data_IF_965455799375
#
_entry.id   IF_965455799375
#
_cell.length_a   1.000
_cell.length_b   1.000
_cell.length_c   1.000
_cell.angle_alpha   90.00
_cell.angle_beta   90.00
_cell.angle_gamma   90.00
#
_symmetry.space_group_name_H-M   'P 1'
#
loop_
_entity.id
_entity.type
_entity.pdbx_description
1 polymer ?
#
# COMPACT_ATOMS: atom_id res chain seq x y z
N UNK A 1 27.80 12.75 27.31
CA UNK A 1 28.70 12.81 25.86
C UNK A 1 26.87 11.88 25.63
N UNK A 2 26.22 12.56 24.77
CA UNK A 2 25.09 11.41 24.63
C UNK A 2 25.04 10.97 23.17
N UNK A 3 25.20 10.11 23.14
CA UNK A 3 25.29 9.18 21.70
C UNK A 3 23.57 9.54 21.28
N UNK A 4 23.87 10.37 20.24
CA UNK A 4 22.61 10.52 19.24
C UNK A 4 21.97 9.48 18.39
N UNK A 5 20.93 8.84 18.46
CA UNK A 5 20.29 7.74 17.74
C UNK A 5 21.07 7.92 16.25
N UNK A 6 21.44 7.39 15.49
CA UNK A 6 21.48 7.18 13.88
C UNK A 6 20.22 7.11 13.15
N UNK A 7 18.89 6.94 13.93
CA UNK A 7 17.53 6.98 13.48
C UNK A 7 16.99 8.39 13.17
N UNK A 8 18.04 9.21 13.61
CA UNK A 8 17.13 10.72 13.20
C UNK A 8 17.98 11.15 11.96
N UNK A 9 18.47 10.36 10.70
CA UNK A 9 18.98 10.71 9.58
C UNK A 9 17.28 11.08 9.07
N UNK A 10 17.02 12.64 9.06
CA UNK A 10 15.81 13.15 8.98
C UNK A 10 16.33 12.73 7.09
N UNK A 11 15.06 12.47 6.62
CA UNK A 11 14.87 11.97 4.97
C UNK A 11 15.06 13.69 4.47
N UNK A 12 16.52 14.08 3.73
CA UNK A 12 16.54 15.27 2.76
C UNK A 12 15.58 14.89 1.77
N UNK A 13 14.42 15.11 1.40
CA UNK A 13 13.59 15.04 0.43
C UNK A 13 14.52 16.00 -0.51
N UNK A 14 14.61 15.97 -1.75
CA UNK A 14 14.52 17.47 -2.35
C UNK A 14 13.06 18.20 -2.27
N UNK A 15 13.02 19.54 -2.41
CA UNK A 15 12.14 19.65 -2.91
C UNK A 15 10.49 19.43 -3.87
N UNK A 16 11.25 19.18 -4.91
CA UNK A 16 10.95 18.35 -6.08
C UNK A 16 10.14 16.44 -5.49
N UNK A 17 11.17 16.32 -4.99
CA UNK A 17 10.47 14.64 -4.39
C UNK A 17 9.25 15.17 -3.28
N UNK A 18 9.47 16.01 -2.47
CA UNK A 18 8.51 16.28 -1.69
C UNK A 18 7.32 16.75 -1.69
N UNK A 19 7.33 17.18 -3.04
CA UNK A 19 5.94 17.81 -3.76
C UNK A 19 5.09 16.76 -4.29
N UNK A 20 6.47 15.58 -5.04
CA UNK A 20 5.80 14.80 -5.73
C UNK A 20 5.09 13.47 -5.01
N UNK A 21 5.73 13.52 -3.81
CA UNK A 21 4.94 12.82 -2.24
C UNK A 21 3.82 13.53 -1.82
N UNK A 22 3.80 14.86 -1.45
CA UNK A 22 2.32 15.43 -0.96
C UNK A 22 1.56 15.80 -1.94
N UNK A 23 1.66 16.04 -2.81
CA UNK A 23 1.15 16.07 -3.84
C UNK A 23 0.36 15.30 -4.99
N UNK A 24 0.77 13.97 -5.25
CA UNK A 24 0.77 13.35 -6.11
C UNK A 24 0.81 11.66 -5.97
N UNK A 25 0.90 11.43 -4.76
CA UNK A 25 0.89 10.21 -4.49
C UNK A 25 0.09 9.84 -3.06
N UNK A 26 -0.91 8.76 -2.73
CA UNK A 26 -1.43 8.62 -1.57
C UNK A 26 -0.87 7.91 -0.62
N UNK A 27 0.27 7.80 -0.40
CA UNK A 27 0.81 6.23 0.47
C UNK A 27 1.71 7.67 1.44
N UNK A 28 1.79 6.92 2.46
CA UNK A 28 2.67 7.32 3.54
C UNK A 28 4.32 7.22 3.93
N UNK A 29 5.26 5.97 2.59
CA UNK A 29 6.60 5.79 2.62
C UNK A 29 7.41 7.45 1.72
N UNK A 30 7.05 8.30 2.52
CA UNK A 30 8.09 9.76 1.67
C UNK A 30 10.03 8.72 1.29
N UNK A 31 10.23 7.74 1.77
CA UNK A 31 11.24 6.94 1.89
C UNK A 31 11.21 6.71 0.37
N UNK A 32 10.44 6.16 -0.26
CA UNK A 32 10.18 5.56 -1.93
C UNK A 32 10.92 6.68 -2.96
N UNK A 33 10.30 7.98 -2.46
CA UNK A 33 10.70 8.87 -3.39
C UNK A 33 12.17 9.45 -2.83
N UNK A 34 12.89 9.61 -1.88
CA UNK A 34 14.11 9.94 -1.47
C UNK A 34 14.95 8.24 -2.57
N UNK A 35 14.60 7.63 -2.26
CA UNK A 35 15.52 6.06 -2.92
C UNK A 35 15.08 5.60 -4.30
N UNK A 36 14.39 6.82 -4.83
CA UNK A 36 13.70 6.33 -6.59
C UNK A 36 15.35 5.69 -7.26
N UNK A 37 15.22 4.37 -8.27
CA UNK A 37 16.01 4.13 -8.53
C UNK A 37 15.94 3.78 -10.43
N UNK A 38 16.67 3.98 -10.67
CA UNK A 38 16.98 3.44 -12.23
C UNK A 38 17.53 2.29 -12.34
N UNK A 39 17.40 1.43 -12.31
CA UNK A 39 15.76 1.29 -13.32
C UNK A 39 14.73 0.77 -12.70
N UNK A 40 13.77 1.01 -13.53
CA UNK A 40 12.30 1.04 -12.66
C UNK A 40 12.06 -0.19 -11.66
N UNK A 41 11.76 -0.33 -10.74
CA UNK A 41 11.35 -1.63 -10.07
C UNK A 41 10.91 -3.05 -11.04
N UNK A 42 10.52 -3.75 -11.07
CA UNK A 42 10.15 -5.06 -12.28
C UNK A 42 8.56 -4.91 -11.79
N UNK A 43 7.41 -4.81 -12.30
CA UNK A 43 5.98 -5.47 -13.37
C UNK A 43 5.32 -4.20 -12.40
N UNK A 44 5.78 -2.90 -12.82
CA UNK A 44 4.56 -1.52 -12.99
C UNK A 44 3.68 -2.19 -14.31
N UNK A 45 4.31 -2.72 -15.54
CA UNK A 45 3.22 -3.26 -16.05
C UNK A 45 1.95 -3.89 -15.88
N UNK A 46 2.19 -4.54 -14.58
CA UNK A 46 1.11 -5.48 -13.85
C UNK A 46 0.02 -4.65 -13.28
N UNK A 47 0.70 -3.89 -12.73
CA UNK A 47 -0.14 -2.70 -11.73
C UNK A 47 -0.99 -1.97 -12.91
N UNK A 48 -0.57 -1.43 -13.98
CA UNK A 48 -1.07 0.10 -15.27
C UNK A 48 -2.31 -1.07 -15.43
N UNK A 49 -1.89 -2.30 -15.83
CA UNK A 49 -2.78 -3.63 -16.46
C UNK A 49 -3.83 -3.68 -15.81
N UNK A 50 -3.69 -4.54 -14.69
CA UNK A 50 -4.55 -4.47 -13.72
C UNK A 50 -5.80 -3.30 -13.28
N UNK A 51 -5.03 -2.26 -13.16
CA UNK A 51 -5.43 -0.88 -12.48
C UNK A 51 -6.85 -0.35 -14.13
N UNK A 52 -6.04 -0.57 -15.34
CA UNK A 52 -6.52 -0.66 -16.33
C UNK A 52 -8.51 -1.00 -16.46
N UNK A 53 -7.96 -2.58 -16.27
CA UNK A 53 -9.24 -3.61 -16.40
C UNK A 53 -10.12 -3.08 -14.99
N UNK A 54 -9.47 -2.64 -13.84
CA UNK A 54 -10.41 -2.35 -12.96
C UNK A 54 -11.07 -1.22 -13.50
N UNK A 55 -10.05 0.18 -13.85
CA UNK A 55 -10.98 0.96 -14.01
C UNK A 55 -12.32 1.03 -15.19
N UNK A 56 -11.69 0.56 -16.11
CA UNK A 56 -12.61 -0.65 -17.30
C UNK A 56 -14.02 -0.57 -17.19
N UNK A 57 -13.66 -2.20 -16.13
CA UNK A 57 -14.81 -2.62 -15.62
C UNK A 57 -16.11 -1.94 -14.69
N UNK A 58 -15.16 -0.84 -13.26
CA UNK A 58 -15.86 0.17 -12.71
C UNK A 58 -16.76 1.29 -13.92
N UNK A 59 -15.72 1.68 -14.79
CA UNK A 59 -16.66 2.79 -15.86
C UNK A 59 -17.82 1.91 -16.38
N UNK A 60 -17.54 0.86 -16.87
CA UNK A 60 -18.80 -0.05 -17.79
C UNK A 60 -19.98 -0.34 -16.85
N UNK A 61 -19.58 -0.26 -14.84
CA UNK A 61 -20.59 -0.39 -14.36
C UNK A 61 -21.74 0.88 -13.87
N UNK A 62 -20.41 1.63 -13.77
CA UNK A 62 -21.38 3.15 -13.67
C UNK A 62 -22.14 3.95 -14.62
N UNK A 63 -21.76 3.19 -15.85
CA UNK A 63 -22.79 3.53 -17.05
C UNK A 63 -24.18 2.68 -17.05
N UNK A 64 -23.92 1.82 -16.57
CA UNK A 64 -25.16 0.46 -16.46
C UNK A 64 -25.99 1.30 -15.13
N UNK A 65 -25.05 1.61 -13.96
CA UNK A 65 -26.22 2.67 -12.84
C UNK A 65 -26.49 3.54 -13.40
N UNK A 66 -25.96 4.50 -14.14
CA UNK A 66 -26.83 5.34 -14.54
C UNK A 66 -27.48 4.81 -15.83
N UNK A 67 -27.52 4.15 -16.46
CA UNK A 67 -29.10 3.43 -17.41
C UNK A 67 -30.25 2.99 -16.65
N UNK A 68 -29.62 2.08 -15.37
CA UNK A 68 -30.79 1.91 -14.43
C UNK A 68 -31.19 3.25 -13.99
N UNK A 69 -31.04 3.67 -13.41
CA UNK A 69 -31.65 5.47 -12.87
C UNK A 69 -32.36 5.91 -13.70
N UNK A 70 -31.98 5.47 -15.20
CA UNK A 70 -32.58 6.64 -16.16
C UNK A 70 -33.90 5.82 -16.40
N UNK A 71 -33.76 4.81 -16.75
CA UNK A 71 -34.86 3.77 -17.53
C UNK A 71 -35.93 3.47 -16.03
N UNK A 72 -35.52 3.04 -14.72
CA UNK A 72 -36.08 1.96 -13.90
C UNK A 72 -36.83 3.82 -12.75
N UNK A 73 -35.99 4.69 -12.59
CA UNK A 73 -35.87 5.96 -11.67
C UNK A 73 -35.64 5.35 -10.19
N UNK A 74 -35.34 4.18 -9.87
CA UNK A 74 -35.03 3.19 -8.65
C UNK A 74 -33.72 3.46 -8.34
N UNK A 75 -33.80 4.57 -7.24
CA UNK A 75 -32.70 5.28 -6.69
C UNK A 75 -31.54 3.77 -5.71
N UNK A 76 -32.60 2.85 -5.47
CA UNK A 76 -31.86 1.82 -4.73
C UNK A 76 -31.13 1.11 -5.15
N UNK A 77 -31.45 0.54 -6.72
CA UNK A 77 -31.38 -0.03 -7.86
C UNK A 77 -29.73 0.53 -8.70
N UNK A 78 -30.21 1.81 -8.79
CA UNK A 78 -28.59 2.52 -9.10
C UNK A 78 -27.70 2.43 -8.02
N UNK A 79 -27.89 2.93 -6.74
CA UNK A 79 -26.65 2.86 -5.54
C UNK A 79 -25.93 1.76 -5.70
N UNK A 80 -27.20 0.45 -5.71
CA UNK A 80 -26.32 -0.96 -5.22
C UNK A 80 -25.39 -1.47 -6.55
N UNK A 81 -25.31 -1.05 -7.67
CA UNK A 81 -24.41 -0.81 -8.60
C UNK A 81 -23.33 0.44 -8.53
N UNK A 82 -23.54 1.38 -8.29
CA UNK A 82 -22.97 3.00 -8.14
C UNK A 82 -21.44 2.16 -6.71
N UNK A 83 -22.31 1.49 -6.10
CA UNK A 83 -20.97 1.98 -5.03
C UNK A 83 -20.08 0.57 -5.44
N UNK A 84 -20.04 -0.44 -6.25
CA UNK A 84 -19.32 -1.41 -6.07
C UNK A 84 -18.27 -0.91 -8.05
N UNK A 85 -19.38 -0.30 -8.48
CA UNK A 85 -18.69 0.88 -9.90
C UNK A 85 -17.39 1.75 -9.32
N UNK A 86 -17.86 2.25 -8.52
CA UNK A 86 -16.90 3.46 -7.62
C UNK A 86 -16.03 2.88 -7.20
N UNK A 87 -15.98 1.98 -6.56
CA UNK A 87 -14.77 1.15 -5.96
C UNK A 87 -14.02 0.57 -6.96
N UNK A 88 -14.68 -0.15 -7.77
CA UNK A 88 -13.74 -1.04 -9.09
C UNK A 88 -12.57 0.35 -9.77
N UNK A 89 -13.12 1.53 -9.74
CA UNK A 89 -13.18 2.54 -10.81
C UNK A 89 -11.80 3.44 -10.01
N UNK A 90 -12.20 3.65 -8.65
CA UNK A 90 -11.38 4.60 -7.71
C UNK A 90 -10.46 3.89 -6.87
N UNK A 91 -10.49 2.51 -6.31
CA UNK A 91 -9.81 1.82 -4.89
C UNK A 91 -8.91 1.10 -5.82
N UNK A 92 -9.97 0.50 -7.00
CA UNK A 92 -8.55 -0.69 -7.95
C UNK A 92 -8.03 0.00 -8.79
N UNK A 93 -9.09 0.43 -9.62
CA UNK A 93 -8.35 1.00 -11.11
C UNK A 93 -7.45 2.59 -10.63
N UNK A 94 -8.02 3.74 -10.66
CA UNK A 94 -6.81 4.62 -10.52
C UNK A 94 -6.00 4.70 -9.57
N UNK A 95 -6.28 3.95 -8.28
CA UNK A 95 -4.86 3.94 -7.28
C UNK A 95 -3.82 2.91 -8.04
N UNK A 96 -3.88 1.88 -8.48
CA UNK A 96 -3.05 0.76 -8.97
C UNK A 96 -2.57 1.86 -10.56
N UNK A 97 -3.06 2.06 -10.91
CA UNK A 97 -2.78 3.05 -12.36
C UNK A 97 -1.86 4.10 -11.77
N UNK A 98 -1.94 4.37 -10.63
CA UNK A 98 -1.23 5.89 -9.82
C UNK A 98 0.02 5.04 -9.38
N UNK A 99 0.04 3.91 -8.75
CA UNK A 99 0.94 2.99 -8.04
C UNK A 99 1.86 2.47 -9.07
N UNK A 100 1.46 1.82 -9.99
CA UNK A 100 1.90 1.48 -11.50
C UNK A 100 2.87 2.95 -12.35
N UNK A 101 2.60 3.93 -12.64
CA UNK A 101 2.98 5.46 -12.87
C UNK A 101 3.85 5.51 -12.24
N UNK A 102 3.91 5.40 -10.78
CA UNK A 102 5.27 6.15 -10.38
C UNK A 102 6.12 4.42 -10.20
N UNK A 103 6.09 3.58 -10.55
CA UNK A 103 6.45 2.42 -10.40
C UNK A 103 7.47 2.28 -11.57
N UNK A 104 6.65 2.63 -12.97
CA UNK A 104 7.69 3.36 -14.32
C UNK A 104 8.31 4.64 -14.06
N UNK A 105 8.36 5.86 -13.34
CA UNK A 105 9.41 6.63 -12.86
C UNK A 105 10.15 5.83 -11.96
N UNK A 106 10.33 4.83 -11.43
CA UNK A 106 11.86 4.55 -10.62
C UNK A 106 11.45 3.96 -9.16
N UNK A 107 10.16 4.93 -8.92
CA UNK A 107 9.54 4.90 -7.07
C UNK A 107 8.79 3.79 -6.87
N UNK A 108 9.66 3.00 -6.18
CA UNK A 108 8.44 1.61 -5.42
C UNK A 108 7.67 1.58 -4.69
N UNK A 109 6.31 2.27 -5.46
CA UNK A 109 5.60 2.39 -4.93
C UNK A 109 4.35 0.96 -5.20
N UNK A 110 4.12 0.63 -4.23
CA UNK A 110 2.99 -0.95 -3.93
C UNK A 110 1.62 -0.66 -4.14
N UNK A 111 0.72 -1.01 -4.51
CA UNK A 111 -0.52 -1.41 -4.60
C UNK A 111 -1.38 -1.13 -3.18
N UNK A 112 -1.81 -0.31 -2.92
CA UNK A 112 -3.11 0.70 -1.87
C UNK A 112 -3.39 -0.50 -1.34
N UNK A 113 -4.48 -1.06 -2.03
CA UNK A 113 -5.25 -2.34 -2.32
C UNK A 113 -4.80 -3.71 -2.80
N UNK A 114 -4.84 -4.80 -1.87
CA UNK A 114 -3.91 -6.12 -2.19
C UNK A 114 -4.85 -6.62 -1.55
N UNK A 115 -5.78 -7.69 -2.95
CA UNK A 115 -6.75 -8.80 -2.75
C UNK A 115 -7.62 -9.21 -1.54
N UNK A 116 -8.37 -7.52 -1.08
CA UNK A 116 -9.12 -7.84 0.02
C UNK A 116 -9.93 -8.89 0.44
N UNK A 117 -10.40 -9.42 -0.46
CA UNK A 117 -11.16 -9.99 -0.31
C UNK A 117 -10.41 -11.51 -0.32
N UNK A 118 -9.09 -11.53 -0.43
CA UNK A 118 -8.44 -12.91 0.41
C UNK A 118 -7.99 -12.66 1.48
N UNK A 119 -8.61 -11.72 2.54
CA UNK A 119 -8.48 -11.82 4.02
C UNK A 119 -8.82 -12.78 4.63
N UNK A 120 -8.01 -13.23 5.78
CA UNK A 120 -9.01 -14.54 6.66
C UNK A 120 -9.73 -13.90 7.85
N UNK A 121 -9.57 -12.42 7.93
CA UNK A 121 -10.52 -12.06 9.05
C UNK A 121 -10.49 -10.78 8.93
N UNK A 122 -11.12 -9.51 9.93
CA UNK A 122 -11.45 -8.37 9.63
C UNK A 122 -10.17 -7.31 10.21
N UNK A 123 -9.36 -8.16 10.89
CA UNK A 123 -8.09 -7.43 10.94
C UNK A 123 -6.72 -7.26 9.74
N UNK A 124 -6.57 -8.77 9.23
CA UNK A 124 -6.04 -8.59 8.39
C UNK A 124 -6.55 -8.04 6.85
N UNK A 125 -7.98 -7.92 6.67
CA UNK A 125 -8.71 -6.78 6.11
C UNK A 125 -8.27 -5.24 6.05
N UNK A 126 -8.68 -4.81 7.16
CA UNK A 126 -8.18 -3.21 7.24
C UNK A 126 -6.89 -3.16 7.79
N UNK A 127 -6.38 -3.76 8.07
CA UNK A 127 -4.65 -3.37 8.47
C UNK A 127 -3.72 -3.24 7.39
N UNK A 128 -4.11 -4.84 6.13
CA UNK A 128 -3.05 -4.81 5.42
C UNK A 128 -3.33 -5.26 3.95
N UNK A 129 -4.93 -5.07 3.92
CA UNK A 129 -5.05 -5.45 2.43
C UNK A 129 -6.05 -4.22 1.89
N UNK A 130 -6.71 -3.86 2.80
CA UNK A 130 -7.68 -2.64 2.57
C UNK A 130 -6.58 -1.01 3.01
N UNK A 131 -6.53 -0.32 1.71
CA UNK A 131 -6.12 1.26 2.55
C UNK A 131 -4.72 1.27 3.08
N UNK A 132 -3.79 0.61 2.46
CA UNK A 132 -2.61 0.12 3.00
C UNK A 132 -1.75 1.79 3.65
N UNK A 133 -2.03 3.04 2.98
CA UNK A 133 -1.02 4.01 3.36
C UNK A 133 -2.38 4.75 4.19
N UNK A 134 -3.47 4.16 4.66
CA UNK A 134 -4.47 4.85 6.12
C UNK A 134 -4.22 3.95 7.22
N UNK A 135 -4.44 2.64 6.93
CA UNK A 135 -3.63 2.05 8.11
C UNK A 135 -2.02 2.23 8.69
N UNK A 136 -0.95 2.85 8.16
CA UNK A 136 0.13 3.18 8.19
C UNK A 136 -0.24 4.23 8.73
N UNK A 137 -1.06 5.39 8.13
CA UNK A 137 -0.90 6.87 8.90
C UNK A 137 -1.51 6.70 10.42
N UNK A 138 -2.31 5.84 10.58
CA UNK A 138 -3.39 5.60 11.67
C UNK A 138 -2.35 4.91 12.33
N UNK A 139 -1.03 4.20 12.36
CA UNK A 139 -0.46 3.83 12.98
C UNK A 139 1.06 4.37 13.41
N UNK A 140 1.24 5.39 12.95
CA UNK A 140 1.94 6.25 13.14
C UNK A 140 1.27 7.86 13.94
N UNK A 141 0.30 8.56 13.46
CA UNK A 141 -0.32 9.35 14.13
C UNK A 141 -0.83 9.06 15.26
N UNK A 142 -1.52 7.66 15.48
CA UNK A 142 -2.22 7.29 16.90
C UNK A 142 -1.94 6.10 17.63
N UNK A 143 -1.75 4.65 16.79
CA UNK A 143 -1.25 4.00 17.34
C UNK A 143 0.05 3.95 18.42
N UNK A 144 1.20 4.37 17.47
CA UNK A 144 2.23 4.36 18.10
C UNK A 144 2.26 5.33 19.39
N UNK A 145 2.19 6.86 19.20
CA UNK A 145 1.76 7.82 20.46
C UNK A 145 1.01 6.82 21.46
N UNK A 146 0.24 6.38 21.52
CA UNK A 146 -0.82 5.94 22.37
C UNK A 146 -0.77 5.10 23.04
N UNK A 147 0.29 3.85 21.92
CA UNK A 147 0.95 2.90 22.55
C UNK A 147 2.26 2.98 23.84
N UNK A 148 3.01 3.94 23.17
CA UNK A 148 4.13 4.72 24.12
C UNK A 148 3.27 5.17 25.69
N UNK A 149 2.12 5.97 25.76
CA UNK A 149 1.77 6.32 26.50
C UNK A 149 1.31 5.34 28.00
N UNK A 150 0.48 4.51 27.03
CA UNK A 150 -0.80 3.57 28.24
C UNK A 150 -0.16 2.30 28.13
N UNK A 151 1.19 1.66 27.38
CA UNK A 151 1.40 0.26 27.55
C UNK A 151 0.69 -0.32 26.49
N UNK A 152 1.65 -1.37 25.67
CA UNK A 152 1.09 -2.30 24.95
C UNK A 152 -0.21 -3.25 24.95
N UNK A 153 -0.86 -3.31 26.23
CA UNK A 153 -1.98 -3.89 26.75
C UNK A 153 -3.13 -2.92 25.50
N UNK A 154 -3.07 -1.37 25.72
CA UNK A 154 -4.41 -0.99 24.69
C UNK A 154 -4.66 -1.01 23.67
N UNK A 155 -3.37 -1.22 23.18
CA UNK A 155 -2.71 -1.27 21.07
C UNK A 155 -3.79 -2.85 21.06
N UNK A 156 -3.54 -3.61 21.97
CA UNK A 156 -4.81 -5.32 21.82
C UNK A 156 -5.73 -4.95 22.00
N UNK A 157 -6.18 -3.91 22.65
CA UNK A 157 -7.95 -3.74 22.63
C UNK A 157 -8.41 -3.19 20.95
N UNK A 158 -8.36 -2.57 20.71
CA UNK A 158 -8.85 -1.99 19.24
C UNK A 158 -9.07 -3.07 18.49
N UNK A 159 -8.47 -4.64 18.52
CA UNK A 159 -8.95 -5.66 16.92
C UNK A 159 -8.67 -6.53 18.05
N UNK A 160 -9.83 -8.14 17.67
CA UNK A 160 -9.31 -9.24 18.42
C UNK A 160 -7.57 -9.63 17.79
N UNK A 161 -6.72 -10.10 18.64
CA UNK A 161 -5.52 -11.02 18.66
C UNK A 161 -5.25 -11.81 17.70
N UNK A 162 -4.61 -11.88 16.76
CA UNK A 162 -4.07 -13.63 16.50
C UNK A 162 -3.85 -13.85 15.34
N UNK A 163 -2.20 -13.41 15.04
CA UNK A 163 -1.35 -14.15 14.09
C UNK A 163 -0.30 -13.59 14.48
N UNK A 164 0.90 -14.17 15.13
CA UNK A 164 2.32 -13.38 14.51
C UNK A 164 2.98 -13.48 13.27
N UNK A 165 3.72 -12.00 12.92
CA UNK A 165 4.22 -11.56 11.80
C UNK A 165 4.85 -12.15 11.68
N UNK A 166 5.33 -13.25 10.71
CA UNK A 166 6.21 -14.05 10.53
C UNK A 166 7.62 -13.04 9.62
N UNK A 167 8.59 -13.01 9.48
CA UNK A 167 9.68 -12.41 8.94
C UNK A 167 9.83 -12.97 7.79
N UNK A 168 9.98 -12.09 6.67
CA UNK A 168 10.18 -12.10 5.15
C UNK A 168 11.63 -13.39 5.15
N UNK A 169 11.58 -14.57 5.74
CA UNK A 169 12.84 -15.03 5.35
C UNK A 169 13.36 -14.99 3.79
N UNK A 170 13.96 -13.90 4.07
CA UNK A 170 15.04 -13.88 2.50
C UNK A 170 15.81 -15.02 2.22
N UNK A 171 15.44 -15.33 1.15
CA UNK A 171 16.12 -16.49 0.59
C UNK A 171 17.48 -16.03 0.35
N UNK A 172 18.58 -16.71 0.94
CA UNK A 172 19.80 -16.54 0.59
C UNK A 172 20.57 -17.64 1.19
N UNK A 173 20.49 -18.71 0.52
CA UNK A 173 20.93 -20.11 0.48
C UNK A 173 21.91 -19.66 -0.35
N UNK A 174 23.48 -19.37 -0.12
CA UNK A 174 24.43 -20.04 -0.39
C UNK A 174 25.70 -19.90 0.08
N UNK A 175 25.63 -21.00 1.39
CA UNK A 175 27.04 -21.47 1.67
C UNK A 175 27.76 -22.53 1.29
N UNK A 176 28.86 -22.44 0.83
CA UNK A 176 30.28 -23.22 0.02
C UNK A 176 30.99 -22.14 -0.89
N UNK A 177 32.26 -22.17 -0.59
CA UNK A 177 33.22 -22.68 -0.18
C UNK A 177 34.08 -21.84 0.19
N UNK A 178 35.13 -22.27 1.17
CA UNK A 178 36.01 -21.74 1.74
C UNK A 178 37.19 -22.56 1.26
N UNK A 179 38.76 -22.23 0.63
CA UNK A 179 39.50 -23.11 -0.14
C UNK A 179 40.55 -22.85 1.10
N UNK A 180 41.05 -24.43 1.32
CA UNK A 180 41.63 -24.71 2.14
C UNK A 180 43.35 -24.19 2.17
N UNK A 181 43.51 -23.67 3.22
CA UNK A 181 45.10 -22.97 3.60
C UNK A 181 46.03 -24.16 3.49
N UNK A 182 47.16 -24.18 2.86
CA UNK A 182 48.69 -25.38 2.96
C UNK A 182 49.09 -24.71 4.15
N UNK A 183 49.10 -26.06 5.34
CA UNK A 183 50.02 -26.05 6.36
C UNK A 183 51.67 -26.13 6.12
N UNK A 184 52.67 -25.09 6.67
CA UNK A 184 54.00 -25.48 6.50
C UNK A 184 54.32 -26.13 7.61
#
# INVERSE_FOLDING_TARGET
>A
MTTLDPERDALSLSLGAWLAFAGAWLGMQPRLFAAARTPSPSGASDLLRRGALHAVAGAVLLALARLAWTSTQSRSLATVIALPALSLLVHFGLCHLLAGAWRARGVACEALFRAPLRSRNLREFWARRWNVAFSEMTAIAIYRPLAARLGRGFALASFPASAPIRPREGTSARRTERPAQPSS
#
